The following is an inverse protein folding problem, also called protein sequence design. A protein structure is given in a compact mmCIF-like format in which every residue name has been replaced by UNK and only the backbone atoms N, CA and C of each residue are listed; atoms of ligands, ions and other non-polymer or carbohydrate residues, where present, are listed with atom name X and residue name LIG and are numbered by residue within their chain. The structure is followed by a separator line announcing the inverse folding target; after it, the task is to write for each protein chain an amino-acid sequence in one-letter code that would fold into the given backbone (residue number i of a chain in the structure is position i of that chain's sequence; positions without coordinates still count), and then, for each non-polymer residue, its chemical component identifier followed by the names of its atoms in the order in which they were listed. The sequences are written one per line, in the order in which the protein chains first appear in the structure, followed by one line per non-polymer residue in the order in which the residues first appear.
data_IF_168268249548
#
_entry.id   IF_168268249548
#
_cell.length_a   1.000
_cell.length_b   1.000
_cell.length_c   1.000
_cell.angle_alpha   90.00
_cell.angle_beta   90.00
_cell.angle_gamma   90.00
#
_symmetry.space_group_name_H-M   'P 1'
#
loop_
_entity.id
_entity.type
_entity.pdbx_description
1 polymer ?
#
# COMPACT_ATOMS: atom_id res chain seq x y z
N UNK A 1 -4.05 11.39 13.50
CA UNK A 1 -3.38 12.38 12.35
C UNK A 1 -3.03 13.72 12.53
N UNK A 2 -1.83 13.92 11.90
CA UNK A 2 -0.92 15.03 12.35
C UNK A 2 -2.02 16.18 11.83
N UNK A 3 -2.15 17.41 12.19
CA UNK A 3 -2.77 18.66 11.08
C UNK A 3 -2.19 18.87 10.06
N UNK A 4 -0.76 18.34 9.71
CA UNK A 4 -0.16 18.45 8.49
C UNK A 4 -0.18 17.97 7.68
N UNK A 5 -0.43 16.53 7.88
CA UNK A 5 -1.13 15.46 6.84
C UNK A 5 -2.52 15.67 6.86
N UNK A 6 -3.08 15.97 7.69
CA UNK A 6 -4.58 15.95 7.63
C UNK A 6 -4.97 17.13 6.51
N UNK A 7 -4.35 18.34 6.50
CA UNK A 7 -4.58 18.87 5.02
C UNK A 7 -4.23 18.89 3.61
N UNK A 8 -2.93 17.94 3.68
CA UNK A 8 -2.89 17.11 2.31
C UNK A 8 -3.11 15.84 2.02
N UNK A 9 -3.73 14.68 2.85
CA UNK A 9 -4.24 13.41 2.61
C UNK A 9 -6.17 13.46 1.84
N UNK A 10 -6.15 13.90 1.07
CA UNK A 10 -7.52 14.69 0.10
C UNK A 10 -8.31 13.61 -0.34
N UNK A 11 -7.50 12.13 -0.28
CA UNK A 11 -7.73 11.26 -1.04
C UNK A 11 -7.79 10.08 0.00
N UNK A 12 -8.70 9.19 -0.64
CA UNK A 12 -8.79 7.78 -0.03
C UNK A 12 -8.45 6.46 -0.54
N UNK A 13 -7.80 5.68 -0.17
CA UNK A 13 -6.94 4.48 -0.36
C UNK A 13 -7.82 3.43 0.06
N UNK A 14 -8.03 2.11 -0.56
CA UNK A 14 -8.54 0.87 -0.11
C UNK A 14 -7.22 -0.31 0.18
N UNK A 15 -6.83 -0.69 1.60
CA UNK A 15 -6.10 -1.69 1.99
C UNK A 15 -5.82 -2.77 2.20
N UNK A 16 -5.64 -3.85 1.61
CA UNK A 16 -6.37 -5.64 1.97
C UNK A 16 -4.87 -5.94 2.40
N UNK A 17 -4.82 -6.05 3.92
CA UNK A 17 -3.42 -6.38 4.58
C UNK A 17 -3.37 -8.18 4.38
N UNK A 18 -1.99 -8.90 4.34
CA UNK A 18 -2.17 -10.10 4.08
C UNK A 18 -2.31 -10.58 5.43
N UNK A 19 -3.12 -12.06 5.52
CA UNK A 19 -3.34 -12.50 6.62
C UNK A 19 -1.90 -13.18 7.36
N UNK A 20 -1.33 -13.33 8.20
CA UNK A 20 -0.01 -14.30 8.37
C UNK A 20 -0.39 -15.32 8.61
N UNK A 21 0.42 -16.52 8.40
CA UNK A 21 0.09 -17.92 8.33
C UNK A 21 -0.57 -18.66 7.37
N UNK A 22 -0.20 -20.19 6.80
CA UNK A 22 -0.73 -20.29 5.90
C UNK A 22 -1.47 -21.41 6.67
N UNK A 23 -2.73 -21.86 5.92
CA UNK A 23 -3.69 -23.05 5.78
C UNK A 23 -3.19 -24.43 6.31
N UNK A 24 -4.21 -25.51 6.69
CA UNK A 24 -3.24 -26.98 6.95
C UNK A 24 -2.49 -27.69 5.77
N UNK A 25 -2.90 -26.79 4.67
CA UNK A 25 -2.44 -27.59 3.23
C UNK A 25 -1.14 -26.71 3.19
N UNK A 26 -0.84 -25.48 3.96
CA UNK A 26 0.33 -24.94 3.03
C UNK A 26 0.05 -23.85 2.32
N UNK A 27 -1.82 -23.57 1.97
CA UNK A 27 -1.68 -22.65 1.08
C UNK A 27 -1.94 -21.38 2.33
N UNK A 28 -1.74 -19.92 1.28
CA UNK A 28 -1.66 -18.65 2.39
C UNK A 28 -3.45 -18.39 2.83
N UNK A 29 -3.45 -17.64 4.14
CA UNK A 29 -4.89 -17.64 4.16
C UNK A 29 -5.79 -16.26 3.73
N UNK A 30 -4.49 -15.75 2.70
CA UNK A 30 -5.07 -14.44 1.86
C UNK A 30 -5.50 -13.07 2.86
N UNK A 31 -6.01 -12.33 2.65
CA UNK A 31 -6.41 -11.19 3.03
C UNK A 31 -7.42 -10.61 3.75
N UNK A 32 -7.06 -9.78 4.73
CA UNK A 32 -8.06 -9.06 5.43
C UNK A 32 -9.18 -8.39 4.93
N UNK A 33 -10.34 -8.03 5.27
CA UNK A 33 -11.12 -6.74 4.72
C UNK A 33 -10.68 -6.36 4.49
N UNK A 34 -11.14 -5.27 3.33
CA UNK A 34 -11.49 -3.87 3.20
C UNK A 34 -10.84 -3.17 3.86
N UNK A 35 -9.75 -2.07 3.94
CA UNK A 35 -9.59 -1.15 5.04
C UNK A 35 -9.36 -0.16 4.33
N UNK A 36 -10.17 1.12 5.13
CA UNK A 36 -10.48 2.51 3.81
C UNK A 36 -9.46 3.75 5.10
N UNK A 37 -8.14 4.27 4.30
CA UNK A 37 -7.27 4.94 4.66
C UNK A 37 -7.17 6.25 4.42
N UNK A 38 -6.88 7.40 4.59
CA UNK A 38 -6.78 8.81 4.12
C UNK A 38 -5.54 8.73 3.61
N UNK A 39 -5.06 9.42 2.56
CA UNK A 39 -4.15 9.21 1.98
C UNK A 39 -3.45 10.57 0.47
N UNK A 40 -2.84 10.79 0.17
CA UNK A 40 -2.63 11.48 -0.96
C UNK A 40 -1.89 10.23 -1.84
N UNK A 41 -1.66 10.63 -2.93
CA UNK A 41 -0.92 9.42 -4.16
C UNK A 41 -0.25 10.19 -5.11
N UNK A 42 0.79 9.97 -5.93
CA UNK A 42 2.25 10.26 -7.42
C UNK A 42 1.11 9.28 -7.80
N UNK A 43 1.05 9.10 -9.49
CA UNK A 43 1.30 8.03 -10.42
C UNK A 43 2.50 7.85 -10.38
N UNK A 44 3.25 7.11 -10.52
CA UNK A 44 4.86 7.01 -11.19
C UNK A 44 5.32 6.27 -11.98
N UNK A 45 5.12 6.58 -13.20
CA UNK A 45 6.00 5.62 -14.47
C UNK A 45 6.96 5.61 -14.43
N UNK A 46 8.13 4.77 -13.98
CA UNK A 46 9.26 4.16 -14.30
C UNK A 46 9.44 2.53 -14.39
N UNK A 47 9.58 2.09 -15.53
CA UNK A 47 10.14 0.87 -15.33
C UNK A 47 11.65 1.17 -14.78
N UNK A 48 11.80 0.59 -13.77
CA UNK A 48 13.37 0.15 -12.74
C UNK A 48 13.77 -1.28 -13.44
N UNK A 49 15.10 -1.12 -14.23
CA UNK A 49 15.57 -2.79 -13.79
C UNK A 49 16.09 -2.88 -12.69
N UNK A 50 15.10 -3.91 -11.62
CA UNK A 50 15.71 -4.75 -10.87
C UNK A 50 17.63 -5.39 -10.96
N UNK A 51 18.16 -4.95 -10.24
CA UNK A 51 20.14 -5.55 -10.34
C UNK A 51 19.67 -6.88 -10.79
N UNK A 52 18.88 -7.70 -11.13
CA UNK A 52 18.95 -8.93 -11.00
C UNK A 52 18.03 -9.47 -12.04
N UNK A 53 17.62 -9.08 -13.38
CA UNK A 53 16.63 -9.09 -14.53
C UNK A 53 15.24 -9.13 -14.31
N UNK A 54 14.76 -8.94 -13.07
CA UNK A 54 13.22 -8.81 -12.70
C UNK A 54 12.59 -7.05 -13.73
N UNK A 55 11.90 -6.77 -14.11
CA UNK A 55 11.47 -6.03 -14.60
C UNK A 55 10.42 -5.45 -13.53
N UNK A 56 10.58 -4.69 -12.70
CA UNK A 56 9.66 -4.19 -11.53
C UNK A 56 8.70 -2.98 -12.25
N UNK A 57 7.92 -3.06 -12.72
CA UNK A 57 6.53 -1.38 -13.06
C UNK A 57 6.54 -1.33 -11.62
N UNK A 58 7.01 0.25 -11.31
CA UNK A 58 6.21 0.68 -10.05
C UNK A 58 5.41 1.48 -10.86
N UNK A 59 3.95 1.33 -9.95
CA UNK A 59 2.72 2.44 -10.28
C UNK A 59 2.68 3.09 -9.46
N UNK A 60 2.31 3.25 -8.26
CA UNK A 60 2.04 4.52 -7.35
C UNK A 60 3.08 4.19 -6.12
N UNK A 61 3.64 5.87 -5.65
CA UNK A 61 3.68 5.82 -4.36
C UNK A 61 1.93 6.49 -3.46
N UNK A 62 1.73 6.06 -2.41
CA UNK A 62 0.70 6.02 -1.66
C UNK A 62 1.78 7.04 -0.47
N UNK A 63 1.05 8.29 0.25
CA UNK A 63 1.42 8.59 1.58
C UNK A 63 0.37 8.55 2.36
N UNK A 64 0.57 8.30 3.46
CA UNK A 64 -0.24 7.74 4.26
C UNK A 64 -0.10 7.63 6.22
N UNK A 65 -0.43 8.32 6.64
CA UNK A 65 -0.32 7.57 8.10
C UNK A 65 -0.24 6.60 8.68
N UNK A 66 -1.02 5.41 7.90
CA UNK A 66 -1.43 4.00 8.37
C UNK A 66 -0.29 3.50 8.17
N UNK A 67 0.55 3.13 9.93
CA UNK A 67 1.40 2.26 10.26
C UNK A 67 1.61 0.95 9.97
N UNK A 68 0.05 0.23 9.91
CA UNK A 68 0.23 -1.59 9.53
C UNK A 68 0.31 -1.94 8.10
N UNK A 69 0.95 -0.97 7.07
CA UNK A 69 0.70 -1.57 5.79
C UNK A 69 2.27 -2.50 5.71
N UNK A 70 2.55 -3.46 4.88
CA UNK A 70 3.21 -3.95 4.67
C UNK A 70 3.95 -4.75 3.65
N UNK A 71 4.72 -5.04 3.05
CA UNK A 71 5.21 -5.81 1.24
C UNK A 71 3.92 -7.16 1.45
N UNK A 72 3.96 -7.43 0.37
CA UNK A 72 2.80 -8.25 0.21
C UNK A 72 1.03 -8.18 0.74
N UNK A 73 0.86 -7.14 0.91
CA UNK A 73 -0.24 -6.22 1.22
C UNK A 73 -0.71 -5.82 -0.04
N UNK A 74 -1.60 -5.17 -0.40
CA UNK A 74 -2.48 -4.50 -1.81
C UNK A 74 -3.30 -3.60 -0.88
N UNK A 75 -2.70 -2.23 -2.33
CA UNK A 75 -3.55 -1.13 -1.41
C UNK A 75 -4.00 -0.76 -3.38
N UNK A 76 -5.27 0.28 -3.34
CA UNK A 76 -6.15 0.74 -4.52
C UNK A 76 -6.65 1.76 -4.10
N UNK A 77 -6.10 2.81 -5.17
CA UNK A 77 -6.54 4.43 -4.65
C UNK A 77 -7.90 4.50 -5.09
N UNK A 78 -8.54 5.13 -4.25
CA UNK A 78 -10.36 4.63 -4.07
C UNK A 78 -10.87 4.14 -2.54
N UNK A 79 -12.06 4.13 -3.02
CA UNK A 79 -12.85 3.02 -2.27
C UNK A 79 -13.22 1.97 -2.30
N UNK A 80 -13.34 0.74 -1.92
CA UNK A 80 -13.55 -1.18 -2.66
C UNK A 80 -14.52 -1.39 -1.66
N UNK A 81 -15.38 -2.11 -1.76
CA UNK A 81 -16.33 -3.33 -0.61
C UNK A 81 -15.54 -4.75 -1.08
N UNK A 82 -14.91 -4.83 -2.31
CA UNK A 82 -14.43 -6.28 -2.88
C UNK A 82 -13.92 -6.85 -1.90
N UNK A 83 -13.57 -8.05 -1.38
CA UNK A 83 -13.12 -8.66 -0.87
C UNK A 83 -11.53 -9.38 -0.86
N UNK A 84 -12.05 -9.94 -2.78
CA UNK A 84 -10.25 -10.19 -3.04
C UNK A 84 -9.57 -8.57 -3.77
N UNK A 85 -8.73 -8.57 -3.26
CA UNK A 85 -7.73 -7.29 -3.76
C UNK A 85 -7.42 -7.30 -5.67
N UNK A 86 -7.24 -8.60 -5.91
CA UNK A 86 -6.99 -8.85 -6.97
C UNK A 86 -8.28 -8.54 -8.01
N UNK A 87 -9.36 -8.54 -7.57
CA UNK A 87 -10.61 -8.73 -8.36
C UNK A 87 -10.63 -7.19 -8.24
N UNK A 88 -10.85 -6.42 -7.06
CA UNK A 88 -10.37 -4.85 -7.06
C UNK A 88 -9.55 -3.96 -7.89
N UNK A 89 -8.66 -4.50 -8.53
CA UNK A 89 -7.38 -3.98 -9.15
C UNK A 89 -6.67 -3.81 -8.43
N UNK A 90 -6.40 -3.48 -6.94
CA UNK A 90 -5.62 -3.06 -6.57
C UNK A 90 -4.39 -4.08 -6.50
N UNK A 91 -3.20 -2.84 -6.36
CA UNK A 91 -1.74 -3.26 -6.61
C UNK A 91 -0.87 -3.94 -5.30
N UNK A 92 -0.03 -4.28 -6.06
CA UNK A 92 0.57 -5.16 -4.28
C UNK A 92 1.86 -4.09 -3.90
N UNK A 93 1.71 -4.06 -2.75
CA UNK A 93 2.67 -3.53 -2.07
C UNK A 93 4.28 -3.89 -2.23
N UNK A 94 4.99 -3.25 -2.28
CA UNK A 94 6.66 -3.76 -2.19
C UNK A 94 7.28 -3.39 -1.33
N UNK A 95 7.28 -2.46 -1.25
CA UNK A 95 7.94 -1.14 0.06
C UNK A 95 7.23 -0.15 1.11
N UNK A 96 7.23 -0.13 1.80
CA UNK A 96 6.90 0.62 2.70
C UNK A 96 8.17 1.56 3.19
N UNK A 97 8.11 2.74 3.56
CA UNK A 97 8.92 3.77 3.85
C UNK A 97 8.64 4.44 5.09
N UNK A 98 9.11 4.42 6.36
CA UNK A 98 8.79 5.04 7.52
C UNK A 98 9.81 6.54 7.81
N UNK A 99 8.61 7.71 7.74
CA UNK A 99 9.34 9.14 7.82
C UNK A 99 8.74 9.17 9.38
N UNK A 100 9.41 10.05 10.08
CA UNK A 100 8.89 11.13 11.35
C UNK A 100 8.42 12.28 10.72
N UNK A 101 7.17 12.22 11.31
CA UNK A 101 6.31 13.60 12.13
C UNK A 101 7.10 14.14 12.61
N UNK A 102 7.81 15.39 11.85
CA UNK A 102 9.03 16.20 12.22
C UNK A 102 8.49 17.43 12.75
N UNK A 103 7.23 17.45 12.80
CA UNK A 103 6.66 18.80 13.23
C UNK A 103 6.02 18.54 14.15
N UNK A 104 4.95 18.12 14.21
CA UNK A 104 3.83 17.51 15.88
C UNK A 104 4.61 16.43 16.27
N UNK A 105 5.28 15.94 15.88
CA UNK A 105 5.69 13.89 17.05
C UNK A 105 4.86 13.42 17.30
N UNK A 106 2.95 13.45 16.26
CA UNK A 106 2.15 13.06 16.74
C UNK A 106 1.74 11.68 15.73
N UNK A 107 2.36 11.31 15.16
CA UNK A 107 2.45 10.10 14.26
C UNK A 107 3.14 10.52 13.31
N UNK A 108 3.75 8.88 12.96
CA UNK A 108 4.49 8.93 11.39
C UNK A 108 3.95 8.99 10.28
N UNK A 109 4.83 9.07 9.24
CA UNK A 109 4.31 9.44 7.71
C UNK A 109 4.83 8.21 7.55
N UNK A 110 4.13 7.99 6.13
CA UNK A 110 4.35 6.55 5.17
C UNK A 110 4.78 6.55 3.77
N UNK A 111 5.77 6.24 3.28
CA UNK A 111 5.45 5.84 2.02
C UNK A 111 4.94 4.38 1.07
N UNK A 112 4.27 4.17 0.56
CA UNK A 112 3.67 3.14 0.02
C UNK A 112 4.03 2.79 -1.30
N UNK A 113 4.73 2.04 -1.69
CA UNK A 113 5.06 1.76 -3.34
C UNK A 113 4.58 0.87 -3.79
N UNK A 114 3.71 0.72 -4.48
CA UNK A 114 2.65 -0.20 -5.48
C UNK A 114 3.46 -0.70 -6.51
N UNK A 115 3.80 -2.23 -7.09
CA UNK A 115 3.82 -2.71 -8.34
C UNK A 115 3.04 -3.50 -9.28
N UNK A 116 2.94 -3.50 -9.92
CA UNK A 116 2.48 -4.85 -10.95
C UNK A 116 2.50 -5.99 -10.58
N UNK A 117 1.99 -6.71 -10.16
CA UNK A 117 2.67 -8.68 -9.83
C UNK A 117 2.51 -9.25 -11.32
N UNK A 118 1.64 -8.96 -12.16
CA UNK A 118 1.63 -9.65 -13.66
C UNK A 118 3.13 -9.03 -14.59
N UNK A 119 3.77 -9.93 -14.90
CA UNK A 119 4.45 -10.03 -16.22
C UNK A 119 3.51 -10.62 -17.15
#
# INVERSE_FOLDING_TARGET
MSSVANWSYTATATIWRKLEGNDEYGDPLGYAEPEKIPCDYEGGLSKKLASLGAEIVVKNTVWTEFALAAAGDYIMIGVSNEANPVAAGADEVRQVIRYADTFERLTDDYAIITASSRV
#
